data_IF_440075127357
#
_entry.id   IF_440075127357
#
_cell.length_a   1.000
_cell.length_b   1.000
_cell.length_c   1.000
_cell.angle_alpha   90.00
_cell.angle_beta   90.00
_cell.angle_gamma   90.00
#
_symmetry.space_group_name_H-M   'P 1'
#
loop_
_entity.id
_entity.type
_entity.pdbx_description
1 polymer ?
#
# COMPACT_ATOMS: atom_id res chain seq x y z
N UNK A 1 20.76 -26.66 -5.70
CA UNK A 1 20.00 -27.13 -4.61
C UNK A 1 19.73 -26.63 -3.00
N UNK A 2 18.35 -25.44 -3.08
CA UNK A 2 18.55 -24.88 -1.98
C UNK A 2 16.82 -24.53 -1.48
N UNK A 3 16.94 -25.19 -0.16
CA UNK A 3 15.38 -25.77 0.03
C UNK A 3 14.62 -23.93 0.33
N UNK A 4 13.05 -23.90 -0.65
CA UNK A 4 12.01 -24.52 -0.39
C UNK A 4 11.33 -24.06 1.04
N UNK A 5 11.55 -23.36 2.12
CA UNK A 5 11.33 -22.54 3.07
C UNK A 5 9.60 -22.26 3.16
N UNK A 6 8.86 -23.06 3.26
CA UNK A 6 7.26 -22.82 3.56
C UNK A 6 6.55 -21.63 3.50
N UNK A 7 6.78 -20.99 2.24
CA UNK A 7 5.93 -20.20 2.01
C UNK A 7 4.83 -20.37 0.96
N UNK A 8 3.63 -19.71 0.61
CA UNK A 8 2.95 -20.11 -0.53
C UNK A 8 3.64 -20.00 -1.87
N UNK A 9 3.56 -20.95 -2.35
CA UNK A 9 4.80 -21.04 -4.05
C UNK A 9 4.43 -19.37 -4.77
N UNK A 10 5.68 -19.16 -5.12
CA UNK A 10 5.91 -17.83 -5.75
C UNK A 10 4.81 -17.42 -6.55
N UNK A 11 4.46 -18.34 -7.35
CA UNK A 11 3.68 -18.43 -8.76
C UNK A 11 2.38 -18.23 -8.20
N UNK A 12 1.58 -18.80 -7.27
CA UNK A 12 0.51 -18.38 -6.60
C UNK A 12 0.08 -17.01 -5.52
N UNK A 13 1.36 -16.64 -4.87
CA UNK A 13 1.57 -15.66 -4.34
C UNK A 13 1.35 -14.30 -4.49
N UNK A 14 1.16 -14.08 -5.60
CA UNK A 14 0.68 -12.45 -6.69
C UNK A 14 -1.03 -12.57 -6.09
N UNK A 15 -0.79 -13.88 -7.18
CA UNK A 15 -2.76 -13.81 -7.37
C UNK A 15 -3.69 -13.93 -6.07
N UNK A 16 -2.73 -14.70 -5.28
CA UNK A 16 -3.80 -14.69 -3.75
C UNK A 16 -3.10 -13.10 -3.41
N UNK A 17 -2.81 -12.42 -2.88
CA UNK A 17 -2.72 -10.73 -2.80
C UNK A 17 -3.36 -10.18 -3.21
N UNK A 18 -3.79 -10.31 -4.71
CA UNK A 18 -5.13 -9.93 -5.41
C UNK A 18 -6.12 -9.84 -4.51
N UNK A 19 -6.80 -10.92 -4.20
CA UNK A 19 -8.02 -11.18 -3.60
C UNK A 19 -8.16 -10.43 -1.98
N UNK A 20 -7.04 -10.79 -1.38
CA UNK A 20 -6.47 -10.99 0.10
C UNK A 20 -6.90 -9.25 0.29
N UNK A 21 -6.35 -8.09 -0.72
CA UNK A 21 -6.11 -6.85 -0.22
C UNK A 21 -7.21 -6.08 -1.46
N UNK A 22 -8.44 -6.83 -1.73
CA UNK A 22 -9.43 -6.25 -2.51
C UNK A 22 -9.49 -5.72 -3.95
N UNK A 23 -8.47 -6.24 -4.65
CA UNK A 23 -7.92 -5.82 -5.93
C UNK A 23 -9.06 -6.45 -6.89
N UNK A 24 -9.46 -7.90 -6.56
CA UNK A 24 -10.36 -8.50 -6.90
C UNK A 24 -11.25 -9.23 -6.08
N UNK A 25 -12.73 -9.54 -5.95
CA UNK A 25 -13.63 -9.78 -5.27
C UNK A 25 -13.65 -11.60 -5.44
N UNK A 26 -13.85 -11.98 -4.50
CA UNK A 26 -13.35 -13.95 -4.60
C UNK A 26 -14.40 -14.53 -5.57
N UNK A 27 -15.60 -13.82 -5.52
CA UNK A 27 -16.25 -14.56 -6.56
C UNK A 27 -16.18 -14.31 -8.17
N UNK A 28 -15.22 -13.15 -8.45
CA UNK A 28 -15.02 -12.70 -9.68
C UNK A 28 -14.81 -14.08 -10.87
N UNK A 29 -15.29 -13.82 -11.80
CA UNK A 29 -14.32 -14.48 -13.15
C UNK A 29 -13.19 -13.77 -13.52
N UNK A 30 -12.12 -14.67 -14.52
CA UNK A 30 -10.99 -14.38 -14.71
C UNK A 30 -11.90 -13.08 -15.77
N UNK A 31 -12.96 -13.31 -16.86
CA UNK A 31 -13.26 -11.95 -17.61
C UNK A 31 -13.53 -11.24 -17.21
N UNK A 32 -14.08 -11.12 -15.81
CA UNK A 32 -14.87 -10.06 -14.68
C UNK A 32 -13.46 -8.90 -14.74
N UNK A 33 -12.23 -9.99 -13.74
CA UNK A 33 -10.56 -9.60 -13.52
C UNK A 33 -10.12 -8.95 -14.72
N UNK A 34 -10.36 -9.33 -16.07
CA UNK A 34 -9.64 -8.37 -17.00
C UNK A 34 -10.31 -7.08 -17.14
N UNK A 35 -11.41 -7.25 -17.55
CA UNK A 35 -12.16 -5.71 -17.35
C UNK A 35 -11.87 -4.85 -16.25
N UNK A 36 -11.77 -5.24 -14.81
CA UNK A 36 -11.41 -4.94 -13.77
C UNK A 36 -10.05 -4.29 -13.81
N UNK A 37 -8.89 -5.14 -13.97
CA UNK A 37 -7.91 -4.80 -14.54
C UNK A 37 -7.23 -3.12 -15.81
N UNK A 38 -8.25 -3.80 -16.64
CA UNK A 38 -8.14 -2.68 -17.72
C UNK A 38 -8.58 -1.16 -16.90
N UNK A 39 -9.61 -0.87 -16.24
CA UNK A 39 -10.15 0.21 -15.37
C UNK A 39 -9.42 0.68 -14.81
N UNK A 40 -8.67 -0.30 -13.83
CA UNK A 40 -7.87 0.08 -12.75
C UNK A 40 -6.47 0.95 -13.41
N UNK A 41 -5.74 -0.06 -14.21
CA UNK A 41 -4.88 0.61 -15.31
C UNK A 41 -5.06 1.74 -15.30
N UNK A 42 -6.38 1.94 -16.24
CA UNK A 42 -6.84 3.49 -16.89
C UNK A 42 -6.88 4.38 -15.92
N UNK A 43 -7.79 4.22 -14.57
CA UNK A 43 -7.91 5.02 -13.40
C UNK A 43 -6.50 5.22 -13.16
N UNK A 44 -5.27 4.22 -12.32
CA UNK A 44 -3.93 4.42 -12.06
C UNK A 44 -3.38 5.98 -13.05
N UNK A 45 -3.28 5.56 -14.06
CA UNK A 45 -2.71 6.66 -15.16
C UNK A 45 -2.99 8.02 -15.13
N UNK A 46 -4.11 7.85 -14.97
CA UNK A 46 -5.36 9.22 -14.79
C UNK A 46 -4.85 10.01 -14.26
N UNK A 47 -4.46 9.36 -12.63
CA UNK A 47 -4.32 10.11 -11.12
C UNK A 47 -2.98 10.34 -11.13
N UNK A 48 -2.00 9.52 -11.98
CA UNK A 48 -0.38 9.79 -11.48
C UNK A 48 -0.13 10.99 -12.69
N UNK A 49 -0.87 11.40 -13.69
CA UNK A 49 -0.91 12.07 -15.04
C UNK A 49 -1.37 13.32 -14.08
N UNK A 50 -2.63 13.64 -13.52
CA UNK A 50 -2.99 14.47 -12.86
C UNK A 50 -2.08 14.80 -11.68
N UNK A 51 -1.61 13.92 -10.38
CA UNK A 51 -0.74 15.14 -9.62
C UNK A 51 0.33 15.72 -10.51
N UNK A 52 0.96 14.82 -11.23
CA UNK A 52 2.62 15.31 -12.16
C UNK A 52 1.85 16.74 -12.67
N UNK A 53 0.62 16.82 -13.59
CA UNK A 53 0.57 17.98 -14.11
C UNK A 53 0.42 19.28 -12.95
N UNK A 54 -0.04 18.88 -11.65
CA UNK A 54 -0.31 19.94 -10.52
C UNK A 54 0.76 20.14 -9.82
N UNK A 55 1.84 18.98 -10.09
CA UNK A 55 3.51 19.60 -9.39
C UNK A 55 4.32 20.71 -10.59
N UNK A 56 3.94 19.85 -11.73
CA UNK A 56 5.32 20.93 -12.94
C UNK A 56 4.55 22.05 -13.36
N UNK A 57 3.30 22.28 -13.54
CA UNK A 57 2.62 23.70 -13.88
C UNK A 57 2.84 24.87 -12.66
N UNK A 58 2.87 24.53 -11.59
CA UNK A 58 3.46 25.76 -10.40
C UNK A 58 5.07 25.50 -10.36
N UNK A 59 5.65 24.51 -10.90
CA UNK A 59 7.47 25.19 -10.73
C UNK A 59 7.83 25.91 -12.09
N UNK A 60 6.91 26.49 -13.07
CA UNK A 60 6.82 27.02 -14.22
C UNK A 60 6.35 28.54 -14.13
N UNK A 61 5.22 28.80 -12.68
CA UNK A 61 5.61 30.02 -12.19
C UNK A 61 5.71 30.78 -11.40
N UNK A 62 7.22 30.86 -11.49
CA UNK A 62 7.66 31.82 -10.77
C UNK A 62 7.63 33.39 -10.99
N UNK A 63 6.12 33.43 -10.94
CA UNK A 63 6.06 35.17 -10.71
C UNK A 63 4.74 35.41 -10.13
N UNK A 64 4.78 36.41 -9.11
CA UNK A 64 3.72 37.05 -8.10
C UNK A 64 3.25 36.25 -6.95
N UNK A 65 3.80 36.63 -5.87
CA UNK A 65 4.02 36.60 -4.77
C UNK A 65 2.45 37.05 -4.13
N UNK A 66 1.50 37.46 -4.51
CA UNK A 66 0.38 38.02 -4.23
C UNK A 66 -1.13 37.68 -4.28
N UNK A 67 -1.51 36.33 -4.94
CA UNK A 67 -2.45 36.15 -5.03
C UNK A 67 -2.67 34.30 -4.46
N UNK A 68 -2.87 33.70 -3.74
CA UNK A 68 -3.72 32.42 -3.23
C UNK A 68 -4.53 32.08 -3.70
N UNK A 69 -3.92 31.87 -4.96
CA UNK A 69 -5.08 31.13 -5.95
C UNK A 69 -5.23 29.35 -6.04
N UNK A 70 -5.88 29.20 -4.97
CA UNK A 70 -5.86 27.67 -4.73
C UNK A 70 -6.47 27.04 -6.18
N UNK A 71 -6.03 26.50 -6.85
CA UNK A 71 -5.97 25.85 -7.99
C UNK A 71 -6.69 24.47 -7.96
N UNK A 72 -8.35 24.83 -7.88
CA UNK A 72 -8.69 23.04 -7.46
C UNK A 72 -9.15 22.12 -8.79
N UNK A 73 -8.49 21.56 -8.70
CA UNK A 73 -9.02 20.50 -10.23
C UNK A 73 -9.61 19.26 -9.32
N UNK A 74 -10.41 19.04 -10.02
CA UNK A 74 -11.58 18.19 -9.59
C UNK A 74 -11.48 16.82 -10.19
N UNK A 75 -11.31 15.97 -9.30
CA UNK A 75 -11.37 14.45 -9.77
C UNK A 75 -12.21 13.84 -8.24
N UNK A 76 -13.61 13.22 -8.34
CA UNK A 76 -14.47 13.00 -7.13
C UNK A 76 -14.90 13.90 -6.56
N UNK A 77 -14.50 15.13 -7.06
CA UNK A 77 -14.90 16.87 -6.25
C UNK A 77 -14.07 16.99 -4.92
N UNK A 78 -13.05 16.31 -4.59
CA UNK A 78 -12.50 16.59 -3.36
C UNK A 78 -11.21 17.62 -3.91
N UNK A 79 -11.06 18.76 -3.61
CA UNK A 79 -10.17 19.83 -3.68
C UNK A 79 -8.63 19.30 -2.97
N UNK A 80 -7.54 18.60 -4.35
CA UNK A 80 -6.22 18.55 -3.95
C UNK A 80 -5.34 19.58 -2.94
N UNK A 81 -5.63 19.31 -2.05
CA UNK A 81 -4.47 20.88 -1.16
C UNK A 81 -3.39 20.39 -1.47
N UNK A 82 -3.02 21.57 -2.31
CA UNK A 82 -1.17 21.74 -2.75
C UNK A 82 -0.17 21.40 -1.13
N UNK A 83 -0.55 22.38 -0.38
CA UNK A 83 0.26 22.71 0.94
C UNK A 83 0.67 20.97 1.03
N UNK A 84 -0.04 19.76 1.08
CA UNK A 84 -0.22 18.87 2.28
C UNK A 84 0.41 18.02 0.67
N UNK A 85 0.26 17.65 -0.31
CA UNK A 85 0.85 16.75 -1.11
C UNK A 85 2.52 17.75 -1.06
N UNK A 86 2.78 18.49 -1.33
CA UNK A 86 3.84 19.09 -1.65
C UNK A 86 4.71 18.69 0.10
N UNK A 87 4.07 18.59 1.01
CA UNK A 87 4.91 18.18 2.09
C UNK A 87 5.12 16.67 2.48
N UNK A 88 3.82 15.71 1.82
CA UNK A 88 4.09 14.46 1.66
C UNK A 88 5.30 13.91 0.56
N UNK A 89 5.32 14.89 -0.87
CA UNK A 89 6.23 14.74 -1.68
C UNK A 89 7.63 14.76 -0.82
N UNK A 90 7.88 16.25 -0.20
CA UNK A 90 8.96 16.12 0.58
C UNK A 90 9.75 15.16 1.89
N UNK A 91 9.09 14.29 2.48
CA UNK A 91 9.00 13.09 3.13
C UNK A 91 9.56 11.84 2.34
N UNK A 92 8.46 11.55 1.46
CA UNK A 92 8.97 10.37 0.64
C UNK A 92 10.16 10.30 -0.25
N UNK A 93 10.62 11.60 -0.68
CA UNK A 93 11.98 11.89 -1.41
C UNK A 93 13.31 11.79 -0.27
N UNK A 94 12.74 11.79 0.83
CA UNK A 94 13.97 11.42 1.97
C UNK A 94 13.74 9.62 1.95
N UNK A 95 12.73 9.58 1.95
CA UNK A 95 11.86 7.89 2.46
C UNK A 95 12.52 6.95 1.63
N UNK A 96 11.95 7.13 0.24
CA UNK A 96 12.14 5.88 -0.61
C UNK A 96 13.79 5.95 -0.91
N UNK A 97 14.63 6.87 -1.23
CA UNK A 97 15.54 6.08 -1.12
C UNK A 97 16.54 5.03 -0.05
N UNK A 98 15.88 5.42 0.88
CA UNK A 98 16.65 4.61 2.77
C UNK A 98 15.54 2.74 2.41
N UNK A 99 14.39 2.89 1.67
CA UNK A 99 13.45 1.57 1.37
C UNK A 99 14.43 0.24 1.18
N UNK A 100 14.31 -0.06 2.45
CA UNK A 100 14.80 -2.13 1.87
C UNK A 100 15.78 -2.28 0.61
N UNK A 101 16.61 -1.70 1.06
CA UNK A 101 18.33 -1.44 -0.09
C UNK A 101 19.25 -2.73 0.08
N UNK A 102 18.82 -3.33 1.61
CA UNK A 102 19.47 -4.91 1.20
C UNK A 102 18.59 -6.20 0.55
N UNK A 103 17.41 -5.53 -0.07
CA UNK A 103 16.35 -6.83 -0.52
C UNK A 103 16.99 -6.48 -2.06
N UNK A 104 17.22 -7.86 -2.81
CA UNK A 104 17.46 -7.36 -4.53
C UNK A 104 16.69 -6.89 -5.46
N UNK A 105 15.47 -6.79 -4.91
CA UNK A 105 14.34 -5.56 -5.81
C UNK A 105 14.44 -4.47 -6.00
N UNK A 106 15.18 -3.84 -4.75
CA UNK A 106 15.65 -2.70 -4.40
C UNK A 106 17.09 -1.77 -4.25
N UNK A 107 17.82 -2.91 -4.32
CA UNK A 107 19.37 -2.51 -4.59
C UNK A 107 20.09 -2.30 -5.68
N UNK A 108 20.86 -1.21 -5.87
CA UNK A 108 21.49 -0.65 -6.45
C UNK A 108 21.31 0.60 -6.86
N UNK A 109 22.11 1.81 -7.65
CA UNK A 109 22.39 3.38 -7.62
C UNK A 109 21.18 2.96 -8.71
N UNK A 110 20.21 4.25 -9.32
CA UNK A 110 19.28 4.83 -10.09
C UNK A 110 18.16 3.44 -10.18
N UNK A 111 17.69 2.97 -8.69
CA UNK A 111 16.82 1.52 -9.30
C UNK A 111 15.51 2.12 -9.89
N UNK A 112 14.87 1.45 -10.75
CA UNK A 112 13.38 2.01 -11.31
C UNK A 112 12.65 2.05 -10.64
N UNK A 113 12.29 0.84 -9.51
CA UNK A 113 11.26 0.43 -8.08
C UNK A 113 11.32 1.31 -7.42
N UNK A 114 12.16 2.11 -6.94
CA UNK A 114 12.31 2.98 -6.01
C UNK A 114 11.17 4.53 -6.83
N UNK A 115 11.92 4.28 -7.99
CA UNK A 115 11.01 5.76 -8.40
C UNK A 115 9.42 4.88 -8.64
N UNK A 116 8.89 3.48 -9.09
CA UNK A 116 7.63 3.20 -8.97
C UNK A 116 7.12 3.23 -7.42
N UNK A 117 7.81 3.37 -6.43
CA UNK A 117 7.36 3.37 -5.13
C UNK A 117 7.15 4.31 -4.62
N UNK A 118 8.20 5.75 -5.51
CA UNK A 118 7.73 6.99 -5.04
C UNK A 118 6.96 7.44 -5.99
N UNK A 119 6.29 7.08 -7.50
CA UNK A 119 5.39 7.04 -7.70
C UNK A 119 3.62 7.10 -6.88
N UNK A 120 3.98 6.10 -6.69
CA UNK A 120 2.50 5.44 -6.02
C UNK A 120 2.44 5.65 -4.78
N UNK A 121 3.25 6.29 -3.64
CA UNK A 121 3.15 6.88 -2.57
C UNK A 121 2.60 8.31 -2.78
N UNK A 122 3.35 8.88 -3.73
CA UNK A 122 2.44 10.43 -4.01
C UNK A 122 0.87 10.38 -4.87
N UNK A 123 0.85 9.11 -5.40
CA UNK A 123 -0.71 9.01 -5.79
C UNK A 123 -1.62 8.53 -5.13
N UNK A 124 -0.77 8.12 -3.56
CA UNK A 124 -1.95 7.56 -2.76
C UNK A 124 -2.25 8.93 -1.88
N UNK A 125 -0.94 9.37 -1.63
CA UNK A 125 -1.03 11.22 -0.71
C UNK A 125 -2.07 11.97 -1.46
N UNK A 126 -1.66 12.29 -2.75
CA UNK A 126 -2.81 13.08 -3.53
C UNK A 126 -4.75 13.02 -3.68
N UNK A 127 -4.78 11.83 -3.25
CA UNK A 127 -6.29 11.34 -3.36
C UNK A 127 -6.51 10.43 -2.22
N UNK A 128 -5.77 10.57 -1.28
CA UNK A 128 -6.48 10.23 0.09
C UNK A 128 -5.91 11.07 1.29
N UNK A 129 -6.43 12.32 1.05
CA UNK A 129 -6.30 13.73 1.51
C UNK A 129 -6.56 12.88 3.51
N UNK A 130 -7.18 12.47 4.31
CA UNK A 130 -7.57 12.44 5.14
C UNK A 130 -6.22 11.71 5.67
N UNK A 131 -5.42 10.33 4.91
CA UNK A 131 -4.53 9.95 5.55
C UNK A 131 -3.24 10.61 5.07
N UNK A 132 -2.87 10.98 3.83
CA UNK A 132 -1.88 11.67 3.26
C UNK A 132 -0.66 10.53 3.15
N UNK A 133 0.38 10.99 3.14
CA UNK A 133 1.79 10.19 3.72
C UNK A 133 2.05 10.03 4.87
N UNK A 134 2.65 9.36 5.68
CA UNK A 134 3.15 8.76 7.15
C UNK A 134 4.22 8.07 6.87
N UNK A 135 4.96 8.56 7.67
CA UNK A 135 6.83 8.33 7.65
C UNK A 135 6.43 6.66 8.23
N UNK A 136 6.93 5.23 7.04
CA UNK A 136 5.96 3.81 7.33
C UNK A 136 6.22 3.50 5.94
N UNK A 137 4.92 4.25 5.41
CA UNK A 137 4.35 3.29 4.83
C UNK A 137 5.18 3.21 3.84
N UNK A 138 6.05 3.78 2.93
CA UNK A 138 7.48 3.25 2.41
C UNK A 138 7.92 1.85 2.30
N UNK A 139 7.60 1.43 3.66
CA UNK A 139 8.32 0.14 4.25
C UNK A 139 7.08 -1.14 3.62
N UNK A 140 5.80 -0.13 4.08
CA UNK A 140 4.82 -1.53 3.87
C UNK A 140 4.32 -1.27 2.26
N UNK A 141 4.40 -0.44 1.30
CA UNK A 141 4.21 -0.55 0.30
C UNK A 141 5.44 -1.42 -0.59
N UNK A 142 6.45 -1.56 0.05
CA UNK A 142 8.05 -2.22 -0.64
C UNK A 142 7.07 -3.40 -0.57
N UNK A 143 6.91 -4.28 0.39
CA UNK A 143 6.15 -5.59 0.22
C UNK A 143 5.19 -6.04 -0.51
N UNK A 144 3.60 -4.99 -1.36
CA UNK A 144 3.34 -5.10 -2.22
C UNK A 144 4.23 -5.53 -3.04
N UNK A 145 5.07 -3.81 -3.40
CA UNK A 145 5.50 -4.01 -4.78
C UNK A 145 6.51 -5.06 -4.87
N UNK A 146 7.38 -5.97 -4.20
CA UNK A 146 7.88 -6.83 -4.57
C UNK A 146 7.27 -8.24 -4.88
N UNK A 147 5.82 -8.41 -4.18
CA UNK A 147 5.43 -9.58 -4.32
C UNK A 147 4.15 -9.54 -6.02
N UNK A 148 3.61 -8.15 -6.50
CA UNK A 148 3.02 -8.07 -7.17
C UNK A 148 3.30 -7.87 -8.52
N UNK A 149 4.86 -7.40 -7.92
CA UNK A 149 5.61 -6.88 -9.19
C UNK A 149 4.73 -5.60 -10.73
N UNK A 150 4.06 -4.99 -10.14
CA UNK A 150 3.32 -4.16 -10.74
C UNK A 150 2.57 -2.72 -9.97
N UNK A 151 2.86 -1.70 -10.89
CA UNK A 151 2.68 -0.69 -10.15
C UNK A 151 1.21 -0.38 -10.25
N UNK A 152 0.41 -0.64 -10.78
CA UNK A 152 -0.87 -0.39 -10.64
C UNK A 152 -1.59 -1.42 -9.72
N UNK A 153 -1.59 -2.64 -9.62
CA UNK A 153 -1.75 -4.00 -8.75
C UNK A 153 -1.52 -3.59 -7.50
N UNK A 154 -0.20 -2.83 -7.01
CA UNK A 154 0.41 -2.61 -5.83
C UNK A 154 -0.34 -1.75 -5.67
N UNK A 155 -0.85 -0.12 -6.41
CA UNK A 155 -1.28 0.95 -5.73
C UNK A 155 -2.71 0.08 -5.37
N UNK A 156 -3.66 -0.15 -6.29
CA UNK A 156 -4.91 -0.70 -5.58
C UNK A 156 -4.77 -1.44 -4.23
N UNK A 157 -4.09 -2.18 -4.24
CA UNK A 157 -3.94 -3.20 -2.97
C UNK A 157 -3.49 -2.83 -1.77
N UNK A 158 -2.28 -1.76 -1.72
CA UNK A 158 -2.13 -1.02 -1.11
C UNK A 158 -3.09 0.12 -0.60
N UNK A 159 -3.71 0.66 -1.39
CA UNK A 159 -4.44 1.76 -1.36
C UNK A 159 -5.56 0.85 -0.38
N UNK A 160 -6.65 -0.57 -0.87
CA UNK A 160 -7.44 -0.95 0.31
C UNK A 160 -6.86 -1.25 1.51
N UNK A 161 -5.66 -1.77 1.58
CA UNK A 161 -5.14 -1.96 3.10
C UNK A 161 -5.22 -0.76 3.68
N UNK A 162 -4.27 0.29 3.12
CA UNK A 162 -4.61 1.63 4.19
C UNK A 162 -5.71 2.02 4.34
N UNK A 163 -6.95 1.90 3.50
CA UNK A 163 -8.29 2.22 4.11
C UNK A 163 -8.67 1.00 5.08
N UNK A 164 -8.67 0.23 5.21
CA UNK A 164 -8.90 -0.95 6.58
C UNK A 164 -8.02 -0.48 7.78
N UNK A 165 -6.69 -0.15 7.58
CA UNK A 165 -5.86 0.05 8.55
C UNK A 165 -5.54 1.82 9.44
N UNK A 166 -6.30 2.52 8.68
CA UNK A 166 -6.04 3.92 8.17
C UNK A 166 -6.28 4.96 10.05
N UNK A 167 -6.96 4.07 10.61
CA UNK A 167 -7.06 4.44 12.30
C UNK A 167 -5.80 4.43 12.73
N UNK A 168 -4.99 3.41 12.22
CA UNK A 168 -3.90 3.43 13.47
C UNK A 168 -2.58 4.52 12.78
N UNK A 169 -2.67 4.65 11.65
CA UNK A 169 -1.55 5.78 11.08
C UNK A 169 -2.07 7.08 11.47
N UNK A 170 -3.32 7.66 11.26
CA UNK A 170 -3.86 8.82 11.75
C UNK A 170 -3.49 9.18 13.42
N UNK A 171 -3.28 10.54 13.53
CA UNK A 171 -2.45 11.04 14.80
C UNK A 171 -3.17 10.77 16.38
N UNK A 172 -5.07 10.13 15.89
CA UNK A 172 -5.53 9.74 17.04
C UNK A 172 -5.12 7.91 17.27
N UNK A 173 -4.88 7.55 16.06
CA UNK A 173 -4.21 6.03 16.42
C UNK A 173 -3.16 5.60 17.15
N UNK A 174 -1.97 6.75 16.66
CA UNK A 174 -0.71 6.60 17.34
C UNK A 174 -0.79 7.52 18.90
N UNK A 175 -1.87 8.21 19.14
CA UNK A 175 -2.11 8.43 20.67
C UNK A 175 -2.64 7.40 21.42
N UNK A 176 -3.60 6.76 20.60
CA UNK A 176 -3.82 5.36 21.56
C UNK A 176 -3.30 4.44 21.64
N UNK A 177 -2.09 4.07 21.24
CA UNK A 177 -0.73 3.66 21.26
C UNK A 177 -0.11 4.15 22.36
N UNK A 178 0.58 5.51 22.46
CA UNK A 178 1.06 6.03 23.86
C UNK A 178 0.43 5.82 24.52
N UNK A 179 -0.90 6.12 25.04
CA UNK A 179 -2.21 6.07 25.63
C UNK A 179 -1.63 4.85 26.78
N UNK A 180 -1.74 3.73 26.10
CA UNK A 180 -1.61 2.17 26.74
C UNK A 180 -2.81 1.51 27.00
N UNK A 181 -3.78 2.32 26.23
CA UNK A 181 -5.02 1.66 26.29
C UNK A 181 -4.94 0.32 25.44
N UNK A 182 -4.37 -0.74 25.94
CA UNK A 182 -4.68 -2.10 24.94
C UNK A 182 -6.18 -2.54 25.08
N UNK A 183 -7.12 -2.39 24.65
CA UNK A 183 -7.91 -2.70 24.11
C UNK A 183 -8.13 -3.81 23.28
N UNK A 184 -8.33 -5.38 24.35
CA UNK A 184 -8.57 -6.54 23.97
C UNK A 184 -9.90 -6.30 22.52
N UNK A 185 -9.30 -6.46 20.99
CA UNK A 185 -9.87 -5.70 20.30
C UNK A 185 -11.43 -7.35 19.94
N UNK A 186 -12.29 -7.19 20.78
CA UNK A 186 -13.33 -7.84 19.96
C UNK A 186 -14.32 -6.43 19.11
N UNK A 187 -13.87 -6.46 18.06
CA UNK A 187 -15.08 -5.82 16.86
C UNK A 187 -15.36 -6.67 16.27
N UNK A 188 -16.96 -6.90 16.13
CA UNK A 188 -17.80 -8.11 15.71
C UNK A 188 -16.93 -8.49 14.32
N UNK A 189 -15.45 -9.16 14.22
CA UNK A 189 -15.34 -9.98 12.90
C UNK A 189 -16.70 -10.35 11.73
N UNK A 190 -16.92 -9.71 11.35
CA UNK A 190 -17.97 -10.21 10.18
C UNK A 190 -18.11 -11.85 9.88
N UNK A 191 -19.12 -12.09 10.89
CA UNK A 191 -19.35 -13.72 11.32
C UNK A 191 -19.81 -14.55 9.96
N UNK A 192 -19.84 -14.09 8.42
CA UNK A 192 -19.61 -14.47 7.60
C UNK A 192 -18.52 -15.22 7.19
N UNK A 193 -17.20 -15.41 7.68
CA UNK A 193 -16.22 -15.63 7.16
C UNK A 193 -15.99 -17.13 7.91
N UNK A 194 -16.94 -18.02 7.26
CA UNK A 194 -17.06 -19.85 7.47
C UNK A 194 -15.76 -19.72 6.66
N UNK A 195 -15.84 -19.61 4.98
CA UNK A 195 -14.66 -20.30 4.23
C UNK A 195 -13.07 -19.64 4.14
N UNK A 196 -12.89 -18.05 4.71
CA UNK A 196 -11.89 -17.19 4.42
C UNK A 196 -11.29 -17.67 5.91
N UNK A 197 -11.78 -18.21 6.69
CA UNK A 197 -11.12 -18.99 7.90
C UNK A 197 -10.42 -20.28 7.63
N UNK A 198 -11.20 -20.95 6.51
CA UNK A 198 -11.10 -22.37 6.49
C UNK A 198 -9.51 -22.42 5.40
N UNK A 199 -9.90 -20.88 4.75
CA UNK A 199 -8.40 -20.93 3.51
C UNK A 199 -7.00 -20.64 4.72
N UNK A 200 -7.64 -19.87 5.77
CA UNK A 200 -6.77 -19.15 6.71
C UNK A 200 -6.01 -20.04 7.39
N UNK A 201 -6.48 -20.81 8.03
CA UNK A 201 -6.84 -22.33 8.61
C UNK A 201 -5.46 -23.60 7.95
N UNK A 202 -6.39 -23.36 6.35
CA UNK A 202 -5.80 -24.33 5.76
C UNK A 202 -4.10 -23.83 5.48
N UNK A 203 -3.95 -22.37 5.27
CA UNK A 203 -2.90 -21.97 5.13
C UNK A 203 -1.50 -22.18 5.97
N UNK A 204 -2.43 -22.08 7.29
CA UNK A 204 -2.05 -21.86 8.70
C UNK A 204 -1.48 -23.42 8.87
N UNK A 205 -1.98 -24.16 8.94
CA UNK A 205 -1.81 -25.75 8.97
C UNK A 205 -0.37 -26.20 8.40
N UNK A 206 -0.83 -25.60 6.88
CA UNK A 206 0.73 -25.71 6.06
C UNK A 206 2.17 -25.67 6.75
N UNK A 207 1.66 -24.49 7.61
CA UNK A 207 2.94 -23.60 8.25
C UNK A 207 2.47 -23.94 9.49
N UNK A 208 1.91 -24.87 10.66
CA UNK A 208 1.80 -25.23 12.01
C UNK A 208 3.05 -25.41 12.49
N UNK A 209 3.69 -26.61 11.76
CA UNK A 209 4.62 -26.38 12.51
C UNK A 209 6.27 -25.85 12.88
N UNK A 210 6.01 -24.92 11.84
CA UNK A 210 6.87 -23.56 11.88
C UNK A 210 6.00 -22.69 13.21
N UNK A 211 5.38 -22.32 13.23
CA UNK A 211 4.61 -21.71 13.79
C UNK A 211 4.29 -22.02 15.49
N UNK A 212 4.52 -23.82 15.69
CA UNK A 212 4.86 -24.13 16.83
C UNK A 212 5.79 -23.95 17.54
N UNK A 213 6.80 -23.67 16.83
CA UNK A 213 8.49 -23.28 17.08
C UNK A 213 8.60 -21.79 17.16
N UNK A 214 7.87 -20.85 16.84
CA UNK A 214 8.13 -19.28 17.43
C UNK A 214 7.28 -19.19 18.60
N UNK A 215 8.51 -18.40 18.94
CA UNK A 215 8.98 -18.12 20.92
C UNK A 215 8.07 -16.44 20.78
N UNK A 216 7.62 -15.67 19.91
CA UNK A 216 6.93 -14.55 20.11
C UNK A 216 6.54 -14.42 19.09
N UNK A 217 5.42 -13.05 19.18
CA UNK A 217 5.32 -12.13 17.65
C UNK A 217 6.14 -12.15 16.42
N UNK A 218 7.11 -11.73 16.69
CA UNK A 218 7.79 -11.26 15.72
C UNK A 218 8.23 -12.05 14.60
N UNK A 219 8.72 -13.76 15.12
CA UNK A 219 9.22 -14.65 14.76
C UNK A 219 7.97 -15.15 13.85
N UNK A 220 6.73 -15.09 14.31
CA UNK A 220 5.35 -15.22 13.86
C UNK A 220 5.40 -14.69 12.06
N UNK A 221 5.18 -13.15 12.55
CA UNK A 221 5.30 -12.07 11.25
C UNK A 221 5.93 -12.50 10.33
N UNK A 222 7.76 -12.75 10.86
CA UNK A 222 8.69 -13.19 9.92
C UNK A 222 8.10 -14.53 8.85
N UNK A 223 8.19 -15.05 10.03
CA UNK A 223 7.54 -16.64 9.33
C UNK A 223 6.23 -16.93 8.33
N UNK A 224 5.58 -15.32 8.06
CA UNK A 224 4.43 -15.50 6.94
C UNK A 224 4.65 -14.69 6.16
N UNK A 225 5.84 -13.67 6.78
CA UNK A 225 6.26 -12.47 5.49
C UNK A 225 7.33 -12.90 4.49
N UNK A 226 7.85 -14.15 5.31
CA UNK A 226 8.79 -15.19 3.72
C UNK A 226 8.31 -15.37 2.48
#
# INVERSE_FOLDING_TARGET
MYCSTGGVDPTVRKDTWQFMFGLYPFLSTAREREVMSAEHHFKYHQLKARWKTLLTVRASTYVDATRSSVVTVFYCRQPINMKDIRKAVRIIDKDVPRTDRGHEYFKGSGNPHLSILRNILITFAAFHPKVGYAQGMNDILSRFLVVLDSEVEAFWCFSSYMETIQTDFMEEGMLRKLSGQNRVVGAPLNTDFTFELFVCVAMLQNIRQQLLNCRDGTEIFQSVSG
#
